data_IF_051203763400
#
_entry.id   IF_051203763400
#
_cell.length_a   1.000
_cell.length_b   1.000
_cell.length_c   1.000
_cell.angle_alpha   90.00
_cell.angle_beta   90.00
_cell.angle_gamma   90.00
#
_symmetry.space_group_name_H-M   'P 1'
#
loop_
_entity.id
_entity.type
_entity.pdbx_description
1 polymer ?
#
# COMPACT_ATOMS: atom_id res chain seq x y z
N UNK A 1 2.82 7.89 14.15
CA UNK A 1 2.79 8.07 12.49
C UNK A 1 2.29 7.28 12.10
N UNK A 2 1.14 6.33 11.88
CA UNK A 2 1.52 4.90 10.48
C UNK A 2 1.45 5.73 9.28
N UNK A 3 2.72 5.21 8.67
CA UNK A 3 2.25 5.25 6.99
C UNK A 3 1.47 3.90 6.80
N UNK A 4 0.83 3.87 5.21
CA UNK A 4 0.96 2.26 4.63
C UNK A 4 1.68 2.56 3.40
N UNK A 5 2.13 1.30 2.75
CA UNK A 5 2.63 0.94 1.60
C UNK A 5 1.80 0.25 1.16
N UNK A 6 1.35 0.90 -0.05
CA UNK A 6 0.84 -0.28 -1.25
C UNK A 6 1.36 0.04 -2.40
N UNK A 7 2.05 -1.42 -2.48
CA UNK A 7 2.94 -1.95 -3.27
C UNK A 7 2.61 -2.95 -4.73
N UNK A 8 3.22 -2.85 -5.54
CA UNK A 8 3.45 -3.07 -6.59
C UNK A 8 2.89 -4.90 -6.14
N UNK A 9 2.36 -5.96 -6.55
CA UNK A 9 2.67 -7.39 -6.54
C UNK A 9 1.97 -8.47 -7.34
N UNK A 10 2.86 -9.55 -7.85
CA UNK A 10 2.04 -10.21 -8.97
C UNK A 10 1.11 -10.88 -8.92
N UNK A 11 0.22 -10.66 -7.80
CA UNK A 11 -1.43 -10.42 -7.75
C UNK A 11 -1.80 -10.06 -7.53
N UNK A 12 -1.64 -8.15 -7.93
CA UNK A 12 -1.98 -7.47 -7.77
C UNK A 12 -1.75 -6.25 -6.88
N UNK A 13 -1.75 -6.02 -5.82
CA UNK A 13 -1.31 -4.69 -5.26
C UNK A 13 -1.47 -4.79 -3.57
N UNK A 14 -0.11 -4.85 -2.88
CA UNK A 14 -0.26 -5.21 -1.81
C UNK A 14 -0.34 -4.41 -0.70
N UNK A 15 -1.19 -4.33 0.37
CA UNK A 15 -0.92 -3.02 1.21
C UNK A 15 0.08 -3.55 2.62
N UNK A 16 1.10 -3.05 2.77
CA UNK A 16 2.35 -2.90 3.96
C UNK A 16 2.80 -2.39 4.98
N UNK A 17 3.19 -2.50 6.04
CA UNK A 17 3.17 -1.47 7.04
C UNK A 17 4.87 -0.78 6.75
N UNK A 18 4.91 -0.03 7.30
CA UNK A 18 6.49 0.87 7.02
C UNK A 18 7.61 -0.12 7.77
N UNK A 19 8.50 -0.56 7.38
CA UNK A 19 9.08 -1.81 8.11
C UNK A 19 8.47 -2.75 8.32
N UNK A 20 7.17 -3.43 7.53
CA UNK A 20 6.73 -4.22 7.69
C UNK A 20 7.29 -5.21 6.88
N UNK A 21 7.79 -6.47 6.86
CA UNK A 21 8.54 -7.83 6.01
C UNK A 21 7.30 -8.36 5.56
N UNK A 22 6.03 -7.98 5.88
CA UNK A 22 4.77 -9.42 4.90
C UNK A 22 4.08 -8.01 4.85
N UNK A 23 2.90 -8.66 3.74
CA UNK A 23 1.83 -7.84 3.60
C UNK A 23 0.99 -8.12 4.39
N UNK A 24 -0.06 -7.01 4.61
CA UNK A 24 -1.67 -7.10 5.38
C UNK A 24 -2.35 -7.77 4.51
N UNK A 25 -2.66 -7.27 3.48
CA UNK A 25 -3.35 -7.91 2.39
C UNK A 25 -2.53 -7.88 1.20
N UNK A 26 -3.47 -8.71 0.10
CA UNK A 26 -3.44 -7.87 -1.01
C UNK A 26 -4.44 -8.18 -2.15
N UNK A 27 -4.64 -7.18 -3.15
CA UNK A 27 -5.63 -6.94 -3.36
C UNK A 27 -5.47 -6.68 -4.86
N UNK A 28 -6.81 -7.30 -5.81
CA UNK A 28 -6.76 -7.34 -7.46
C UNK A 28 -6.53 -5.72 -7.81
N UNK A 29 -7.20 -4.75 -7.38
CA UNK A 29 -6.74 -3.65 -8.20
C UNK A 29 -5.99 -2.92 -7.16
N UNK A 30 -5.49 -1.47 -7.60
CA UNK A 30 -4.69 -0.74 -6.69
C UNK A 30 -6.49 0.45 -6.09
N UNK A 31 -7.50 0.68 -6.35
CA UNK A 31 -8.19 1.45 -5.91
C UNK A 31 -8.66 0.54 -4.66
N UNK A 32 -9.02 -0.54 -4.38
CA UNK A 32 -9.24 -1.25 -3.56
C UNK A 32 -8.03 -1.39 -2.28
N UNK A 33 -6.82 -1.67 -2.73
CA UNK A 33 -5.73 -1.21 -1.99
C UNK A 33 -5.91 -0.38 -1.02
N UNK A 34 -6.17 1.05 -1.64
CA UNK A 34 -6.05 2.41 -1.74
C UNK A 34 -7.41 2.60 -1.03
N UNK A 35 -8.26 2.13 -1.16
CA UNK A 35 -9.30 2.49 0.05
C UNK A 35 -9.50 1.63 1.41
N UNK A 36 -8.66 0.30 1.11
CA UNK A 36 -8.56 -0.35 2.30
C UNK A 36 -7.18 0.12 3.68
N UNK A 37 -6.04 1.10 2.94
CA UNK A 37 -5.17 1.88 3.41
C UNK A 37 -6.02 2.87 4.22
N UNK A 38 -6.94 3.58 3.69
CA UNK A 38 -8.09 4.87 3.75
C UNK A 38 -8.73 4.59 5.11
N UNK A 39 -9.57 3.24 4.85
CA UNK A 39 -10.31 2.75 6.09
C UNK A 39 -9.39 2.33 7.18
N UNK A 40 -8.57 2.53 7.17
CA UNK A 40 -7.51 1.71 8.94
C UNK A 40 -7.59 3.12 9.06
N UNK A 41 -8.44 3.29 10.32
CA UNK A 41 -8.52 4.59 11.32
C UNK A 41 -7.13 5.36 11.85
N UNK A 42 -5.79 4.07 11.67
CA UNK A 42 -5.00 4.52 12.62
C UNK A 42 -3.86 5.30 11.45
N UNK A 43 -4.13 5.30 10.39
CA UNK A 43 -3.37 5.40 8.67
C UNK A 43 -3.16 7.25 8.87
N UNK A 44 -2.30 7.74 9.50
CA UNK A 44 -1.82 9.15 8.93
C UNK A 44 -1.62 9.63 7.49
N UNK A 45 -1.02 8.55 6.82
CA UNK A 45 -0.75 9.11 5.35
C UNK A 45 -0.19 6.92 4.64
N UNK A 46 -0.85 7.89 3.46
CA UNK A 46 -0.49 6.03 2.49
C UNK A 46 0.68 6.31 1.18
N UNK A 47 1.75 5.68 1.13
CA UNK A 47 2.53 5.47 -0.10
C UNK A 47 2.19 4.82 -0.85
N UNK A 48 1.79 5.21 -2.50
CA UNK A 48 1.86 4.15 -3.47
C UNK A 48 2.65 3.77 -4.32
N UNK A 49 2.58 2.60 -4.68
CA UNK A 49 3.78 2.42 -5.49
C UNK A 49 3.31 2.45 -7.29
N UNK A 50 4.28 2.63 -7.62
CA UNK A 50 4.25 2.63 -9.30
C UNK A 50 4.18 1.58 -9.73
N UNK A 51 3.64 1.13 -10.93
CA UNK A 51 3.47 -0.40 -11.67
C UNK A 51 4.84 -0.97 -11.86
N UNK A 52 5.87 0.06 -12.50
CA UNK A 52 6.94 -0.56 -12.44
C UNK A 52 7.96 -0.38 -11.06
N UNK A 53 7.29 -0.54 -9.66
CA UNK A 53 8.23 -0.99 -8.45
C UNK A 53 8.78 0.56 -8.05
N UNK A 54 8.48 1.72 -8.79
CA UNK A 54 9.24 3.14 -8.22
C UNK A 54 8.16 3.99 -7.23
N UNK A 55 8.45 4.00 -6.32
CA UNK A 55 7.71 5.03 -5.09
C UNK A 55 8.24 6.55 -5.58
N UNK A 56 6.97 7.27 -6.09
CA UNK A 56 7.10 8.66 -6.57
C UNK A 56 7.51 9.41 -5.11
N UNK A 57 8.91 9.83 -4.68
CA UNK A 57 9.65 10.77 -3.98
C UNK A 57 9.05 11.98 -4.87
N UNK A 58 8.49 12.84 -4.17
CA UNK A 58 8.13 14.21 -4.34
C UNK A 58 9.15 15.08 -4.15
#
# INVERSE_FOLDING_TARGET
MVVRYVVNHEKGWAVKNPNGQRALRVFKTQKEAIEYAKSLADTTSYIVQSKKGTFRQK
#
